data_IF_641378141312
#
_entry.id   IF_641378141312
#
_cell.length_a   1.000
_cell.length_b   1.000
_cell.length_c   1.000
_cell.angle_alpha   90.00
_cell.angle_beta   90.00
_cell.angle_gamma   90.00
#
_symmetry.space_group_name_H-M   'P 1'
#
loop_
_entity.id
_entity.type
_entity.pdbx_description
1 polymer ?
#
# COMPACT_ATOMS: atom_id res chain seq x y z
N UNK A 1 6.54 -78.75 54.91
CA UNK A 1 6.78 -79.39 53.83
C UNK A 1 7.01 -77.83 53.26
N UNK A 2 8.68 -76.78 52.86
CA UNK A 2 9.53 -77.64 53.21
C UNK A 2 10.63 -76.71 52.74
N UNK A 3 11.77 -76.15 53.21
CA UNK A 3 12.86 -74.95 53.00
C UNK A 3 13.62 -74.76 51.65
N UNK A 4 14.00 -74.01 51.05
CA UNK A 4 15.15 -73.75 50.50
C UNK A 4 15.39 -72.97 49.21
N UNK A 5 15.85 -71.62 50.16
CA UNK A 5 17.18 -71.27 49.61
C UNK A 5 18.10 -71.29 48.05
N UNK A 6 18.90 -70.19 48.35
CA UNK A 6 19.80 -69.69 47.23
C UNK A 6 20.11 -68.55 45.79
N UNK A 7 20.39 -67.37 46.25
CA UNK A 7 20.70 -66.39 45.46
C UNK A 7 22.10 -66.99 44.44
N UNK A 8 22.17 -66.36 43.57
CA UNK A 8 22.93 -66.44 42.52
C UNK A 8 23.10 -64.72 41.62
N UNK A 9 23.97 -64.06 41.56
CA UNK A 9 24.78 -63.78 40.52
C UNK A 9 24.39 -62.89 39.65
N UNK A 10 24.24 -61.95 39.39
CA UNK A 10 24.48 -60.67 38.26
C UNK A 10 25.03 -61.52 37.25
N UNK A 11 24.42 -60.87 35.88
CA UNK A 11 24.83 -61.03 34.57
C UNK A 11 24.44 -60.02 33.82
N UNK A 12 25.36 -58.91 33.41
CA UNK A 12 24.73 -57.87 33.03
C UNK A 12 24.27 -58.39 31.30
N UNK A 13 23.34 -58.18 30.63
CA UNK A 13 23.47 -57.95 29.49
C UNK A 13 22.52 -56.72 29.47
N UNK A 14 23.45 -55.96 28.31
CA UNK A 14 23.25 -55.07 27.36
C UNK A 14 21.77 -54.86 26.94
N UNK A 15 21.13 -54.11 27.01
CA UNK A 15 19.76 -54.07 25.67
C UNK A 15 19.64 -52.21 25.79
N UNK A 16 19.95 -52.31 24.82
CA UNK A 16 19.61 -50.51 23.79
C UNK A 16 18.42 -49.53 24.48
N UNK A 17 18.66 -48.66 24.60
CA UNK A 17 17.10 -47.52 24.94
C UNK A 17 17.26 -47.40 23.02
N UNK A 18 15.91 -47.58 22.92
CA UNK A 18 15.50 -46.91 21.66
C UNK A 18 15.23 -46.07 22.34
N UNK A 19 15.89 -44.98 22.03
CA UNK A 19 15.50 -43.49 22.08
C UNK A 19 15.01 -43.34 20.24
N UNK A 20 13.02 -43.49 20.47
CA UNK A 20 12.48 -42.64 18.97
C UNK A 20 12.48 -41.12 19.29
N UNK A 21 13.59 -41.13 18.25
CA UNK A 21 13.68 -39.49 18.38
C UNK A 21 12.48 -39.55 17.04
N UNK A 22 11.64 -38.64 17.71
CA UNK A 22 10.50 -38.07 16.66
C UNK A 22 11.12 -37.49 15.61
N UNK A 23 11.20 -37.63 14.84
CA UNK A 23 11.36 -37.16 13.31
C UNK A 23 10.20 -36.29 13.29
N UNK A 24 10.16 -34.95 13.61
CA UNK A 24 9.00 -34.29 13.14
C UNK A 24 9.28 -33.39 12.03
N UNK A 25 8.83 -34.16 10.93
CA UNK A 25 8.98 -33.73 9.85
C UNK A 25 8.44 -32.67 9.55
N UNK A 26 8.93 -31.18 9.83
CA UNK A 26 8.60 -29.57 9.61
C UNK A 26 7.67 -29.92 8.06
N UNK A 27 6.68 -29.30 7.98
CA UNK A 27 6.03 -29.71 6.65
C UNK A 27 6.37 -28.55 5.53
N UNK A 28 7.61 -29.15 4.73
CA UNK A 28 7.79 -28.30 4.04
C UNK A 28 6.69 -27.60 2.72
N UNK A 29 6.39 -26.54 3.18
CA UNK A 29 5.51 -26.01 2.59
C UNK A 29 5.99 -25.20 0.75
N UNK A 30 5.04 -25.89 -0.20
CA UNK A 30 5.22 -26.00 -1.26
C UNK A 30 5.03 -24.18 -1.51
N UNK A 31 6.67 -23.46 -1.67
CA UNK A 31 6.51 -22.35 -2.38
C UNK A 31 6.67 -21.93 -3.84
N UNK A 32 5.78 -20.66 -3.95
CA UNK A 32 5.10 -20.59 -5.25
C UNK A 32 6.68 -20.19 -6.20
N UNK A 33 6.09 -20.93 -7.68
CA UNK A 33 7.77 -20.77 -8.33
C UNK A 33 7.55 -19.83 -9.11
N UNK A 34 8.70 -19.22 -9.08
CA UNK A 34 8.65 -17.75 -10.38
C UNK A 34 7.68 -17.54 -11.60
N UNK A 35 7.64 -19.17 -12.25
CA UNK A 35 6.72 -19.27 -13.38
C UNK A 35 5.46 -18.66 -12.62
N UNK A 36 4.86 -19.44 -11.44
CA UNK A 36 3.35 -19.12 -11.29
C UNK A 36 3.20 -17.83 -10.71
N UNK A 37 4.28 -16.87 -9.88
CA UNK A 37 4.08 -15.45 -9.80
C UNK A 37 4.55 -14.66 -10.86
N UNK A 38 5.29 -15.00 -12.11
CA UNK A 38 5.04 -14.19 -13.51
C UNK A 38 4.30 -14.47 -13.98
N UNK A 39 2.77 -15.43 -13.53
CA UNK A 39 1.76 -15.63 -14.56
C UNK A 39 0.83 -14.92 -14.15
N UNK A 40 0.75 -14.58 -12.43
CA UNK A 40 -0.04 -14.21 -11.54
C UNK A 40 -0.04 -12.38 -11.78
N UNK A 41 1.70 -11.79 -11.83
CA UNK A 41 1.35 -10.47 -12.28
C UNK A 41 1.08 -10.25 -13.67
N UNK A 42 1.25 -11.13 -14.73
CA UNK A 42 0.44 -10.40 -16.07
C UNK A 42 -0.74 -11.11 -15.86
N UNK A 43 -0.97 -12.24 -14.90
CA UNK A 43 -3.10 -11.78 -15.19
C UNK A 43 -3.39 -10.26 -14.88
N UNK A 44 -2.92 -9.91 -13.22
CA UNK A 44 -3.26 -8.62 -12.73
C UNK A 44 -3.44 -7.48 -13.56
N UNK A 45 -1.90 -7.87 -14.50
CA UNK A 45 -2.10 -6.75 -15.94
C UNK A 45 -3.33 -6.71 -16.75
N UNK A 46 -3.69 -8.13 -17.17
CA UNK A 46 -4.23 -8.20 -18.11
C UNK A 46 -6.09 -8.00 -17.43
N UNK A 47 -6.15 -7.93 -16.04
CA UNK A 47 -7.19 -7.87 -15.70
C UNK A 47 -7.67 -6.16 -15.20
N UNK A 48 -6.73 -5.73 -15.05
CA UNK A 48 -6.53 -4.31 -14.52
C UNK A 48 -7.55 -3.64 -15.76
N UNK A 49 -8.42 -2.64 -15.08
CA UNK A 49 -9.55 -1.79 -15.85
C UNK A 49 -8.51 -1.08 -16.40
N UNK A 50 -9.15 -0.79 -18.03
CA UNK A 50 -8.95 0.19 -19.13
C UNK A 50 -9.87 1.20 -18.55
N UNK A 51 -9.22 2.15 -17.94
CA UNK A 51 -9.77 3.08 -17.65
C UNK A 51 -9.59 4.08 -18.47
N UNK A 52 -9.24 4.09 -19.79
CA UNK A 52 -9.49 5.05 -21.20
C UNK A 52 -8.79 6.65 -20.78
N UNK A 53 -8.40 6.95 -19.51
CA UNK A 53 -8.33 8.30 -19.46
C UNK A 53 -7.12 8.72 -18.94
N UNK A 54 -6.53 9.53 -19.51
CA UNK A 54 -5.49 10.06 -18.99
C UNK A 54 -5.59 10.75 -17.60
N UNK A 55 -4.30 9.96 -16.86
CA UNK A 55 -4.96 10.73 -15.08
C UNK A 55 -5.60 10.48 -14.86
N UNK A 56 -5.87 8.93 -14.36
CA UNK A 56 -6.94 8.03 -13.89
C UNK A 56 -6.64 7.47 -12.28
N UNK A 57 -5.13 8.77 -11.88
CA UNK A 57 -4.75 8.56 -10.98
C UNK A 57 -3.71 6.90 -10.21
N UNK A 58 -3.40 6.29 -10.91
CA UNK A 58 -3.54 4.25 -11.14
C UNK A 58 -1.84 4.54 -12.05
N UNK A 59 -1.22 4.19 -12.01
CA UNK A 59 0.34 3.73 -12.39
C UNK A 59 0.81 2.19 -12.63
N UNK A 60 0.98 2.67 -14.06
CA UNK A 60 1.75 1.33 -14.97
C UNK A 60 0.35 0.38 -15.52
N UNK A 61 0.88 -0.43 -16.19
CA UNK A 61 -0.28 -1.49 -16.75
C UNK A 61 -0.71 -2.51 -15.91
N UNK A 62 -0.54 -2.24 -14.66
CA UNK A 62 -1.04 -2.76 -13.66
C UNK A 62 -2.37 -2.30 -12.38
N UNK A 63 -2.04 -0.81 -12.76
CA UNK A 63 -2.77 0.14 -12.03
C UNK A 63 -2.96 0.40 -10.86
N UNK A 64 -2.02 1.02 -10.42
CA UNK A 64 -0.89 0.69 -8.80
C UNK A 64 -1.41 2.31 -8.22
N UNK A 65 -2.12 2.28 -7.21
CA UNK A 65 -2.48 3.59 -6.53
C UNK A 65 -1.28 3.90 -5.75
N UNK A 66 -0.72 5.15 -6.58
CA UNK A 66 0.61 5.91 -5.40
C UNK A 66 1.32 5.72 -4.58
N UNK A 67 0.55 5.81 -3.31
CA UNK A 67 0.68 5.53 -1.92
C UNK A 67 1.19 4.07 -1.60
N UNK A 68 1.13 3.18 -2.72
CA UNK A 68 2.25 1.78 -2.56
C UNK A 68 3.11 1.66 -3.53
N UNK A 69 3.40 2.99 -4.42
CA UNK A 69 4.80 1.97 -4.88
C UNK A 69 6.22 2.52 -3.96
N UNK A 70 5.97 3.62 -3.28
CA UNK A 70 7.54 4.02 -2.41
C UNK A 70 7.65 2.78 -1.73
N UNK A 71 6.97 2.34 -0.81
CA UNK A 71 6.92 1.05 0.01
C UNK A 71 7.28 0.25 -0.91
N UNK A 72 6.81 0.00 -1.44
CA UNK A 72 7.36 -1.87 -2.49
C UNK A 72 8.04 -1.47 -3.27
N UNK A 73 8.79 -0.49 -3.60
CA UNK A 73 9.96 -0.29 -4.33
C UNK A 73 10.89 -0.36 -3.49
N UNK A 74 10.71 0.21 -1.87
CA UNK A 74 11.63 0.36 -1.16
C UNK A 74 12.39 -0.82 -0.64
N UNK A 75 11.13 -2.26 -0.50
CA UNK A 75 11.51 -3.26 -0.22
C UNK A 75 11.84 -4.34 -1.45
N UNK A 76 11.40 -4.30 -2.32
CA UNK A 76 11.93 -5.27 -3.34
C UNK A 76 13.21 -4.51 -4.13
N UNK A 77 13.59 -3.17 -4.07
CA UNK A 77 14.75 -2.68 -4.59
C UNK A 77 15.75 -1.70 -3.98
N UNK A 78 15.40 -1.63 -3.05
CA UNK A 78 16.10 -0.82 -1.58
C UNK A 78 16.22 0.80 -1.78
N UNK A 79 15.02 0.98 -2.69
CA UNK A 79 15.16 2.54 -2.71
C UNK A 79 13.54 2.65 -3.11
N UNK A 80 12.97 4.06 -2.77
CA UNK A 80 11.60 4.94 -2.88
C UNK A 80 11.87 5.03 -4.62
N UNK A 81 10.69 4.31 -4.85
CA UNK A 81 10.37 5.24 -6.28
C UNK A 81 8.89 6.34 -6.20
N UNK A 82 9.33 7.30 -6.81
CA UNK A 82 8.00 8.03 -7.47
C UNK A 82 7.11 7.67 -8.17
N UNK A 83 5.92 7.97 -8.13
CA UNK A 83 4.79 6.85 -9.46
C UNK A 83 5.21 7.16 -10.41
N UNK A 84 5.62 8.86 -10.85
CA UNK A 84 6.09 8.87 -12.28
C UNK A 84 7.47 8.04 -12.20
N UNK A 85 8.53 8.04 -12.18
CA UNK A 85 9.40 7.23 -11.94
C UNK A 85 9.40 5.60 -12.11
N UNK A 86 8.08 4.79 -11.33
CA UNK A 86 7.41 3.59 -11.96
C UNK A 86 6.82 3.54 -12.93
N UNK A 87 5.85 4.55 -13.03
CA UNK A 87 5.36 4.59 -14.81
C UNK A 87 6.41 4.52 -15.91
N UNK A 88 6.94 5.48 -15.91
CA UNK A 88 8.13 5.53 -16.91
C UNK A 88 8.82 3.90 -17.27
N UNK A 89 8.93 3.42 -16.19
CA UNK A 89 10.16 1.94 -16.19
C UNK A 89 9.02 0.38 -15.99
N UNK A 90 7.87 0.11 -16.96
CA UNK A 90 7.23 -0.81 -17.09
C UNK A 90 8.07 -1.97 -16.51
N UNK A 91 9.29 -2.29 -16.66
CA UNK A 91 10.23 -3.59 -16.89
C UNK A 91 10.86 -3.53 -15.22
N UNK A 92 10.79 -2.34 -14.30
CA UNK A 92 11.12 -1.68 -13.18
C UNK A 92 9.84 -2.15 -12.15
N UNK A 93 8.85 -1.69 -12.82
CA UNK A 93 7.57 -1.51 -12.48
C UNK A 93 7.12 -3.31 -12.02
N UNK A 94 7.70 -4.09 -13.53
CA UNK A 94 6.85 -5.88 -13.23
C UNK A 94 8.29 -6.34 -12.17
N UNK A 95 9.11 -5.77 -12.12
CA UNK A 95 10.09 -6.38 -11.08
C UNK A 95 9.33 -6.68 -9.65
N UNK A 96 9.24 -4.83 -9.66
CA UNK A 96 8.62 -4.69 -8.08
C UNK A 96 7.10 -5.21 -7.89
N UNK A 97 6.58 -5.70 -8.66
CA UNK A 97 5.36 -6.57 -8.83
C UNK A 97 5.76 -8.52 -8.72
N UNK A 98 6.67 -8.87 -9.53
CA UNK A 98 7.25 -9.60 -9.03
C UNK A 98 7.45 -9.85 -7.69
N UNK A 99 8.24 -9.09 -6.84
CA UNK A 99 9.04 -9.26 -5.65
C UNK A 99 7.56 -9.56 -4.62
N UNK A 100 6.70 -8.39 -4.64
CA UNK A 100 5.74 -8.17 -3.72
C UNK A 100 4.28 -9.28 -3.90
N UNK A 101 4.25 -10.14 -4.82
CA UNK A 101 3.25 -10.79 -6.05
C UNK A 101 3.92 -11.97 -5.09
N UNK A 102 5.29 -12.35 -5.16
CA UNK A 102 6.19 -13.83 -4.68
C UNK A 102 5.64 -13.84 -2.68
N UNK A 103 5.26 -12.96 -1.65
CA UNK A 103 5.04 -13.03 -1.09
C UNK A 103 3.87 -13.32 -0.44
N UNK A 104 2.96 -12.64 -1.60
CA UNK A 104 1.56 -12.49 -1.27
C UNK A 104 1.32 -13.96 -1.39
N UNK A 105 1.52 -14.21 -2.73
CA UNK A 105 0.95 -15.68 -3.80
C UNK A 105 1.27 -16.48 -2.31
N UNK A 106 2.76 -16.50 -2.29
CA UNK A 106 3.34 -17.59 -0.86
C UNK A 106 2.57 -17.88 -0.12
N UNK A 107 1.63 -16.60 0.61
CA UNK A 107 0.97 -16.64 2.05
C UNK A 107 -0.35 -17.28 1.57
N UNK A 108 -0.88 -16.83 0.57
CA UNK A 108 -2.27 -17.35 -0.21
C UNK A 108 -2.14 -18.86 -0.43
N UNK A 109 -0.94 -19.58 -0.72
CA UNK A 109 -0.70 -20.65 -0.66
C UNK A 109 -1.00 -21.49 0.44
N UNK A 110 -0.63 -20.97 1.67
CA UNK A 110 -1.09 -21.48 3.09
C UNK A 110 -2.07 -21.61 3.20
N UNK A 111 -2.69 -20.50 3.10
CA UNK A 111 -4.14 -19.87 3.70
C UNK A 111 -4.94 -20.68 2.56
N UNK A 112 -4.61 -21.58 1.71
CA UNK A 112 -5.74 -22.04 0.32
C UNK A 112 -5.56 -23.62 0.92
N UNK A 113 -4.61 -24.04 1.85
CA UNK A 113 -3.93 -25.73 1.79
C UNK A 113 -3.43 -25.95 0.27
N UNK A 114 -2.60 -25.40 -0.24
CA UNK A 114 -1.96 -25.35 -1.15
C UNK A 114 -2.70 -25.28 -2.48
N UNK A 115 -4.21 -25.02 -2.20
CA UNK A 115 -4.74 -24.98 -3.38
C UNK A 115 -4.44 -23.62 -4.45
N UNK A 116 -4.04 -23.61 -5.75
CA UNK A 116 -3.52 -22.76 -6.52
C UNK A 116 -4.66 -21.83 -6.99
N UNK A 117 -6.02 -22.58 -7.47
CA UNK A 117 -6.75 -21.40 -8.26
C UNK A 117 -7.46 -20.65 -7.12
N UNK A 118 -7.37 -21.60 -5.66
CA UNK A 118 -7.96 -20.55 -4.36
C UNK A 118 -6.91 -19.63 -4.09
N UNK A 119 -5.91 -20.23 -4.20
CA UNK A 119 -4.29 -18.97 -4.08
C UNK A 119 -4.87 -17.65 -5.10
N UNK A 120 -4.54 -17.82 -6.02
CA UNK A 120 -4.76 -17.04 -7.22
C UNK A 120 -6.00 -16.29 -6.41
N UNK A 121 -7.44 -16.73 -6.51
CA UNK A 121 -8.40 -15.92 -5.62
C UNK A 121 -8.35 -14.91 -5.06
N UNK A 122 -8.05 -15.51 -3.72
CA UNK A 122 -7.16 -14.56 -2.68
C UNK A 122 -6.15 -13.65 -2.68
N UNK A 123 -5.13 -14.11 -3.45
CA UNK A 123 -4.09 -13.17 -4.10
C UNK A 123 -4.81 -11.81 -4.72
N UNK A 124 -5.92 -12.31 -6.04
CA UNK A 124 -6.34 -11.02 -6.82
C UNK A 124 -7.57 -10.29 -5.72
N UNK A 125 -8.58 -11.00 -4.95
CA UNK A 125 -8.69 -10.26 -3.56
C UNK A 125 -8.42 -9.50 -3.14
N UNK A 126 -7.01 -9.77 -2.39
CA UNK A 126 -6.34 -9.00 -1.73
C UNK A 126 -5.47 -7.80 -2.29
N UNK A 127 -5.45 -7.95 -3.53
CA UNK A 127 -5.23 -7.06 -4.90
C UNK A 127 -5.88 -5.54 -4.78
N UNK A 128 -7.28 -6.15 -4.76
CA UNK A 128 -8.37 -4.80 -4.65
C UNK A 128 -8.68 -4.70 -3.30
N UNK A 129 -8.87 -5.37 -2.29
CA UNK A 129 -9.00 -4.68 -0.95
C UNK A 129 -8.14 -5.01 0.50
N UNK A 130 -7.16 -5.15 0.20
CA UNK A 130 -5.97 -5.46 1.04
C UNK A 130 -6.22 -6.80 1.92
N UNK A 131 -7.48 -8.03 1.40
CA UNK A 131 -7.48 -9.03 2.13
C UNK A 131 -8.12 -9.99 1.02
N UNK A 132 -6.93 -11.11 1.81
CA UNK A 132 -7.03 -11.99 0.37
C UNK A 132 -8.21 -13.21 1.32
N UNK A 133 -8.55 -13.00 2.50
CA UNK A 133 -9.44 -13.58 2.72
C UNK A 133 -10.94 -13.91 2.33
N UNK A 134 -11.15 -12.27 1.67
CA UNK A 134 -12.97 -12.13 1.55
C UNK A 134 -12.83 -12.52 0.11
N UNK A 135 -12.13 -13.42 -0.65
CA UNK A 135 -11.94 -13.68 -1.95
C UNK A 135 -13.71 -14.76 -2.01
N UNK A 136 -13.95 -15.70 -1.30
CA UNK A 136 -15.88 -16.13 -1.23
C UNK A 136 -16.59 -15.03 -0.68
N UNK A 137 -16.33 -13.97 0.20
CA UNK A 137 -17.29 -13.02 0.57
C UNK A 137 -18.06 -12.03 -0.21
N UNK A 138 -16.93 -11.78 -1.13
CA UNK A 138 -17.11 -10.58 -2.08
C UNK A 138 -19.00 -10.94 -2.99
N UNK A 139 -19.59 -9.93 -3.10
CA UNK A 139 -20.50 -10.20 -3.91
C UNK A 139 -20.53 -10.53 -5.32
N UNK A 140 -21.21 -12.03 -5.62
CA UNK A 140 -20.82 -11.97 -7.17
C UNK A 140 -21.54 -11.04 -8.44
N UNK A 141 -22.30 -9.79 -8.22
CA UNK A 141 -22.82 -8.54 -8.73
C UNK A 141 -21.74 -7.60 -9.10
N UNK A 142 -20.66 -7.81 -8.10
CA UNK A 142 -19.62 -6.49 -7.69
C UNK A 142 -18.53 -6.48 -8.75
N UNK A 143 -17.82 -5.13 -9.17
CA UNK A 143 -16.72 -5.13 -10.18
C UNK A 143 -15.73 -5.73 -9.53
N UNK A 144 -15.57 -6.25 -8.00
CA UNK A 144 -14.38 -6.88 -7.17
C UNK A 144 -14.39 -8.09 -7.57
N UNK A 145 -15.60 -9.24 -7.79
CA UNK A 145 -15.87 -10.68 -8.04
C UNK A 145 -15.08 -10.72 -9.61
N UNK A 146 -15.71 -9.83 -10.73
CA UNK A 146 -15.45 -9.92 -12.09
C UNK A 146 -14.25 -9.33 -11.92
N UNK A 147 -13.42 -9.07 -11.31
CA UNK A 147 -12.29 -8.58 -11.17
C UNK A 147 -10.91 -9.63 -11.31
N UNK A 148 -11.40 -10.49 -9.65
CA UNK A 148 -10.97 -12.05 -9.39
C UNK A 148 -11.30 -12.69 -10.28
N UNK A 149 -12.43 -13.27 -10.75
CA UNK A 149 -12.76 -14.24 -11.67
C UNK A 149 -11.67 -13.55 -13.38
N UNK A 150 -11.50 -12.66 -13.62
CA UNK A 150 -10.69 -11.99 -14.35
C UNK A 150 -9.12 -12.91 -14.38
N UNK A 151 -8.69 -12.15 -13.38
CA UNK A 151 -7.43 -12.55 -12.86
C UNK A 151 -7.09 -14.40 -12.91
N UNK A 152 -8.08 -14.79 -12.48
CA UNK A 152 -8.13 -16.53 -12.17
C UNK A 152 -7.35 -17.24 -13.97
N UNK A 153 -9.07 -16.42 -15.01
CA UNK A 153 -8.92 -16.88 -15.66
C UNK A 153 -7.75 -17.04 -16.83
N UNK A 154 -7.49 -15.35 -16.76
CA UNK A 154 -5.77 -15.15 -17.40
C UNK A 154 -4.85 -15.94 -16.76
N UNK A 155 -5.03 -15.71 -15.40
CA UNK A 155 -3.42 -16.84 -14.83
C UNK A 155 -3.71 -18.22 -15.58
N UNK A 156 -4.70 -19.05 -15.75
CA UNK A 156 -5.03 -20.38 -16.24
C UNK A 156 -4.28 -20.20 -17.83
N UNK A 157 -4.89 -19.30 -18.19
CA UNK A 157 -4.14 -19.04 -19.79
C UNK A 157 -3.05 -18.88 -20.01
N UNK A 158 -2.05 -18.25 -19.23
CA UNK A 158 -0.88 -18.04 -18.90
C UNK A 158 -0.10 -19.27 -18.59
N UNK A 159 -0.48 -20.05 -18.03
CA UNK A 159 -0.03 -21.47 -17.51
C UNK A 159 -0.37 -22.45 -18.65
N UNK A 160 -0.93 -22.18 -19.58
CA UNK A 160 -1.39 -23.14 -20.72
C UNK A 160 -0.51 -23.10 -21.58
N UNK A 161 0.02 -21.27 -21.79
CA UNK A 161 0.69 -21.21 -23.24
C UNK A 161 1.61 -20.10 -22.69
N UNK A 162 3.21 -21.22 -22.14
CA UNK A 162 4.24 -20.45 -21.33
C UNK A 162 5.08 -19.56 -22.56
N UNK A 163 4.71 -19.15 -23.64
CA UNK A 163 5.70 -18.65 -25.02
C UNK A 163 5.18 -17.12 -24.75
N UNK A 164 4.36 -16.85 -24.32
CA UNK A 164 3.79 -15.21 -24.41
C UNK A 164 4.70 -14.65 -23.29
N UNK A 165 5.64 -15.45 -22.22
CA UNK A 165 6.00 -14.35 -21.35
C UNK A 165 7.56 -14.55 -21.60
N UNK A 166 8.25 -14.76 -23.06
CA UNK A 166 9.48 -14.29 -23.49
C UNK A 166 9.91 -12.99 -23.93
N UNK A 167 8.60 -12.50 -24.51
CA UNK A 167 8.75 -11.13 -25.09
C UNK A 167 9.50 -9.67 -24.63
N UNK A 168 9.51 -9.81 -23.08
CA UNK A 168 10.44 -9.00 -22.12
C UNK A 168 11.37 -9.40 -21.55
N UNK A 169 12.13 -10.01 -22.02
CA UNK A 169 14.10 -10.26 -21.53
C UNK A 169 14.39 -8.84 -22.34
N UNK A 170 14.86 -8.47 -21.12
CA UNK A 170 16.44 -7.55 -21.56
C UNK A 170 17.46 -8.22 -22.15
N UNK A 171 18.15 -8.05 -23.46
CA UNK A 171 19.59 -8.87 -23.70
C UNK A 171 20.27 -7.83 -22.80
N UNK A 172 21.28 -9.19 -21.66
CA UNK A 172 22.30 -8.98 -21.22
C UNK A 172 23.19 -7.94 -21.92
N UNK A 173 23.90 -6.82 -21.47
CA UNK A 173 24.84 -6.55 -22.10
C UNK A 173 26.36 -7.54 -22.17
N UNK A 174 26.19 -7.89 -22.80
CA UNK A 174 27.86 -8.63 -22.77
C UNK A 174 29.17 -7.70 -23.16
N UNK A 175 30.02 -8.46 -21.74
CA UNK A 175 30.93 -7.29 -21.80
C UNK A 175 32.26 -8.14 -22.34
N UNK A 176 32.86 -7.50 -23.42
CA UNK A 176 34.15 -8.12 -23.55
C UNK A 176 35.18 -6.70 -24.53
N UNK A 177 36.73 -6.59 -24.45
CA UNK A 177 37.15 -5.57 -24.09
C UNK A 177 37.49 -4.64 -25.46
N UNK A 178 37.69 -3.40 -25.28
CA UNK A 178 38.96 -2.73 -26.34
C UNK A 178 39.67 -1.68 -25.81
N UNK A 179 41.29 -1.72 -24.84
CA UNK A 179 42.10 -0.56 -24.67
C UNK A 179 43.06 -0.39 -25.80
N UNK A 180 42.51 1.22 -26.72
CA UNK A 180 44.07 1.43 -26.23
C UNK A 180 43.76 2.75 -26.86
N UNK A 181 44.36 3.54 -26.11
CA UNK A 181 44.66 5.12 -26.36
C UNK A 181 45.49 5.89 -27.12
N UNK A 182 46.12 6.88 -27.64
CA UNK A 182 46.39 8.23 -26.60
C UNK A 182 46.12 9.37 -27.13
N UNK A 183 45.39 10.48 -26.13
CA UNK A 183 45.95 11.54 -25.61
C UNK A 183 46.40 12.81 -26.81
N UNK A 184 45.78 14.29 -26.00
CA UNK A 184 46.04 15.06 -25.22
C UNK A 184 45.40 15.64 -25.44
N UNK A 185 45.21 16.69 -23.74
CA UNK A 185 45.73 17.55 -23.52
C UNK A 185 45.73 19.19 -24.01
N UNK A 186 44.57 20.07 -23.68
CA UNK A 186 45.20 21.03 -22.79
C UNK A 186 43.95 21.76 -22.31
N UNK A 187 44.26 22.57 -21.04
CA UNK A 187 44.19 23.78 -20.32
C UNK A 187 44.62 24.17 -19.55
N UNK A 188 45.12 25.62 -19.26
CA UNK A 188 45.04 25.48 -18.10
C UNK A 188 44.35 27.21 -17.53
N UNK A 189 44.07 26.90 -16.19
CA UNK A 189 44.23 28.18 -14.79
C UNK A 189 44.24 29.59 -15.05
N UNK A 190 43.01 30.25 -14.70
CA UNK A 190 42.86 30.60 -13.04
C UNK A 190 41.82 31.15 -12.77
N UNK A 191 41.27 30.81 -11.42
CA UNK A 191 41.39 31.67 -10.05
C UNK A 191 40.47 32.54 -9.81
N UNK A 192 39.64 32.16 -8.84
CA UNK A 192 39.08 32.62 -7.38
C UNK A 192 38.53 34.05 -7.30
N UNK A 193 37.87 33.87 -6.29
CA UNK A 193 37.49 35.26 -5.65
C UNK A 193 36.38 34.54 -4.82
N UNK A 194 36.30 35.22 -3.45
CA UNK A 194 35.80 34.74 -2.24
C UNK A 194 35.36 36.36 -1.64
N UNK A 195 33.70 36.69 -0.70
CA UNK A 195 33.55 36.72 0.03
C UNK A 195 32.04 36.95 0.78
N UNK A 196 31.37 36.33 1.41
CA UNK A 196 31.56 36.77 3.02
C UNK A 196 29.93 37.46 3.59
N UNK A 197 29.28 36.28 4.42
CA UNK A 197 28.18 36.85 5.15
C UNK A 197 27.57 38.47 5.71
N UNK A 198 26.30 37.90 5.36
CA UNK A 198 25.29 39.53 6.60
C UNK A 198 24.14 38.91 6.69
N UNK A 199 23.25 38.92 7.77
CA UNK A 199 21.99 38.46 8.20
C UNK A 199 21.23 39.41 8.48
N UNK A 200 20.07 39.38 7.68
CA UNK A 200 19.21 40.51 8.04
C UNK A 200 17.34 39.78 7.97
N UNK A 201 17.15 39.88 8.96
CA UNK A 201 15.64 39.82 9.33
C UNK A 201 15.23 40.48 7.78
N UNK A 202 14.20 39.93 6.99
CA UNK A 202 13.04 40.54 6.07
C UNK A 202 12.10 39.26 6.45
N UNK A 203 10.94 40.23 7.27
CA UNK A 203 9.59 39.97 7.58
C UNK A 203 9.16 40.25 6.01
N UNK A 204 9.52 38.92 5.35
CA UNK A 204 8.73 38.20 4.10
C UNK A 204 7.21 37.75 4.26
N UNK A 205 6.38 38.62 4.41
CA UNK A 205 5.06 38.41 4.05
C UNK A 205 5.34 37.58 2.46
N UNK A 206 5.44 36.27 2.13
CA UNK A 206 4.92 35.49 1.08
C UNK A 206 3.24 34.78 1.31
N UNK A 207 2.31 35.92 0.51
CA UNK A 207 1.56 34.81 0.41
C UNK A 207 1.70 33.67 -1.02
N UNK A 208 1.66 32.49 -0.14
CA UNK A 208 2.04 31.64 -0.70
C UNK A 208 0.62 30.98 -0.68
N UNK A 209 0.14 30.23 -1.71
CA UNK A 209 -1.29 29.92 -1.81
C UNK A 209 -1.71 28.56 -1.57
N UNK A 210 -0.79 28.17 0.21
CA UNK A 210 -1.01 27.06 0.46
C UNK A 210 -1.47 27.64 1.51
N UNK A 211 -2.72 25.91 1.95
CA UNK A 211 -3.81 26.24 3.10
C UNK A 211 -3.17 26.20 4.15
N UNK A 212 -3.71 27.28 5.50
CA UNK A 212 -3.25 27.17 6.45
C UNK A 212 -3.68 26.01 6.85
N UNK A 213 -2.88 25.70 8.27
CA UNK A 213 -2.82 24.54 9.68
C UNK A 213 -4.47 25.32 9.65
N UNK A 214 -4.90 26.03 10.28
CA UNK A 214 -6.51 25.87 10.43
C UNK A 214 -7.71 25.75 9.42
N UNK A 215 -7.32 26.06 8.47
CA UNK A 215 -8.23 25.43 7.75
C UNK A 215 -8.61 23.55 7.13
N UNK A 216 -7.15 23.20 7.59
CA UNK A 216 -7.05 21.46 7.69
C UNK A 216 -7.70 21.22 8.87
N UNK A 217 -7.20 21.96 10.24
CA UNK A 217 -8.32 21.71 11.14
C UNK A 217 -9.59 21.77 11.30
N UNK A 218 -10.20 22.71 10.53
CA UNK A 218 -11.34 22.80 9.86
C UNK A 218 -12.06 21.89 9.40
N UNK A 219 -11.30 21.76 8.14
CA UNK A 219 -11.58 20.22 7.29
C UNK A 219 -12.15 18.90 8.16
N UNK A 220 -11.14 18.65 8.73
CA UNK A 220 -10.82 17.64 9.63
C UNK A 220 -11.98 17.38 10.73
N UNK A 221 -12.45 18.56 11.59
CA UNK A 221 -13.60 19.01 11.94
C UNK A 221 -14.69 18.50 11.43
N UNK A 222 -15.00 19.02 10.13
CA UNK A 222 -16.43 19.06 9.02
C UNK A 222 -16.27 17.12 9.27
N UNK A 223 -15.33 16.60 8.77
CA UNK A 223 -15.45 15.57 8.01
C UNK A 223 -16.09 14.35 9.23
N UNK A 224 -15.29 14.80 10.45
CA UNK A 224 -15.68 14.27 11.84
C UNK A 224 -17.33 14.28 12.05
N UNK A 225 -17.85 15.48 11.95
CA UNK A 225 -19.23 15.88 11.71
C UNK A 225 -20.11 15.26 10.59
N UNK A 226 -19.67 15.42 9.21
CA UNK A 226 -20.28 14.51 8.20
C UNK A 226 -20.04 12.78 8.51
N UNK A 227 -19.35 12.42 9.61
CA UNK A 227 -18.85 10.87 9.72
C UNK A 227 -20.64 10.20 9.65
N UNK A 228 -21.04 8.91 9.19
CA UNK A 228 -22.16 8.39 9.25
C UNK A 228 -22.69 8.24 10.52
N UNK A 229 -23.40 7.99 11.54
CA UNK A 229 -23.01 7.80 12.41
C UNK A 229 -24.24 6.12 12.04
N UNK A 230 -23.21 4.84 12.04
CA UNK A 230 -23.88 3.94 11.42
C UNK A 230 -25.28 3.25 12.52
N UNK A 231 -24.55 3.63 13.95
CA UNK A 231 -25.65 2.98 14.91
C UNK A 231 -25.48 1.55 15.58
N UNK A 232 -24.55 0.80 14.39
CA UNK A 232 -23.77 -0.10 14.52
C UNK A 232 -22.96 -0.44 15.84
N UNK A 233 -23.38 -1.33 16.69
CA UNK A 233 -21.81 -1.34 17.62
C UNK A 233 -20.72 -2.59 16.42
N UNK A 234 -19.66 -2.07 16.67
CA UNK A 234 -18.61 -2.53 15.86
C UNK A 234 -19.07 -2.84 14.43
N UNK A 235 -19.03 -1.57 13.86
CA UNK A 235 -19.14 -1.16 12.47
C UNK A 235 -17.54 -1.53 11.55
N UNK A 236 -16.97 -1.61 11.85
CA UNK A 236 -15.62 -2.13 11.62
C UNK A 236 -14.59 -0.53 11.39
N UNK A 237 -15.08 0.46 11.85
CA UNK A 237 -14.83 1.87 11.54
C UNK A 237 -14.23 2.64 12.81
N UNK A 238 -12.92 3.43 12.98
CA UNK A 238 -12.53 3.82 14.30
C UNK A 238 -12.85 4.91 14.20
N UNK A 239 -12.75 5.26 15.70
CA UNK A 239 -12.95 6.99 16.31
C UNK A 239 -14.26 7.76 15.69
N UNK A 240 -14.11 8.70 16.14
CA UNK A 240 -15.51 9.66 15.61
C UNK A 240 -15.00 10.11 14.03
N UNK A 241 -14.04 9.48 13.42
CA UNK A 241 -13.79 10.11 12.08
C UNK A 241 -13.97 8.59 11.28
N UNK A 242 -14.89 7.52 11.92
CA UNK A 242 -14.72 6.15 11.09
C UNK A 242 -13.86 5.90 9.87
N UNK A 243 -12.64 5.77 11.07
CA UNK A 243 -11.53 5.55 9.97
C UNK A 243 -11.33 3.75 9.70
N UNK A 244 -10.90 3.21 8.97
CA UNK A 244 -10.72 1.33 8.32
C UNK A 244 -9.68 1.59 9.21
N UNK A 245 -9.23 0.33 9.90
CA UNK A 245 -8.84 -0.16 10.39
C UNK A 245 -7.23 -0.18 9.78
N UNK A 246 -6.98 -0.64 8.48
CA UNK A 246 -5.87 -0.50 7.35
C UNK A 246 -5.71 0.54 7.51
N UNK A 247 -5.59 1.51 7.48
CA UNK A 247 -5.08 2.66 7.63
C UNK A 247 -4.33 3.21 8.41
N UNK A 248 -4.51 2.82 10.00
CA UNK A 248 -4.29 3.60 11.28
C UNK A 248 -2.98 3.50 11.31
N UNK A 249 -2.04 2.04 11.35
CA UNK A 249 -1.06 1.78 11.65
C UNK A 249 -0.09 2.59 10.68
N UNK A 250 -0.31 2.91 9.88
CA UNK A 250 0.74 3.53 7.97
C UNK A 250 0.38 5.19 8.62
N UNK A 251 -0.82 5.88 8.79
CA UNK A 251 -1.30 7.00 8.75
C UNK A 251 -0.49 7.71 10.33
N UNK A 252 -0.33 6.46 11.23
CA UNK A 252 0.09 6.98 12.77
C UNK A 252 1.69 7.34 12.82
N UNK A 253 2.14 6.17 12.10
CA UNK A 253 3.76 6.22 11.60
C UNK A 253 4.26 6.94 10.77
N UNK A 254 3.78 7.49 9.80
CA UNK A 254 3.65 8.36 8.99
C UNK A 254 3.97 9.92 9.51
N UNK A 255 2.59 10.46 10.76
CA UNK A 255 3.06 11.54 11.32
C UNK A 255 3.18 11.84 12.60
N UNK A 256 3.20 10.29 13.34
CA UNK A 256 3.56 10.68 14.69
C UNK A 256 5.15 9.88 14.91
N UNK A 257 5.57 8.93 13.77
CA UNK A 257 6.60 8.20 14.18
C UNK A 257 6.50 6.79 15.21
N UNK A 258 5.43 6.22 15.24
CA UNK A 258 4.59 5.00 15.86
C UNK A 258 3.53 4.77 15.39
N UNK A 259 3.40 3.15 14.84
CA UNK A 259 2.48 2.38 14.60
C UNK A 259 1.53 1.77 15.47
N UNK A 260 0.24 3.07 15.65
CA UNK A 260 -0.62 2.86 16.17
C UNK A 260 -1.79 1.60 16.26
N UNK A 261 -2.99 0.64 16.86
CA UNK A 261 -3.77 -0.05 16.87
C UNK A 261 -4.51 0.35 16.36
N UNK A 262 -5.68 0.26 15.75
CA UNK A 262 -6.88 1.07 15.58
C UNK A 262 -7.52 1.16 17.04
N UNK A 263 -6.86 0.38 18.18
CA UNK A 263 -8.24 0.52 19.23
C UNK A 263 -6.77 1.67 20.47
N UNK A 264 -5.85 1.80 20.09
CA UNK A 264 -4.95 3.03 20.83
C UNK A 264 -5.15 3.94 20.08
N UNK A 265 -5.82 3.99 18.72
CA UNK A 265 -6.19 4.94 17.66
C UNK A 265 -7.58 5.74 18.22
N UNK A 266 -8.23 4.72 18.45
CA UNK A 266 -9.77 5.37 18.72
C UNK A 266 -9.73 5.71 20.44
N UNK A 267 -8.74 5.10 21.28
CA UNK A 267 -8.90 5.36 22.63
C UNK A 267 -8.68 6.91 23.16
N UNK A 268 -8.03 7.47 21.98
CA UNK A 268 -7.40 8.65 21.91
C UNK A 268 -7.89 9.58 20.77
N UNK A 269 -8.78 10.63 20.95
CA UNK A 269 -9.76 11.59 20.03
C UNK A 269 -8.12 12.61 19.99
N UNK A 270 -7.71 13.04 20.57
CA UNK A 270 -6.75 14.11 20.70
C UNK A 270 -5.53 13.27 19.52
N UNK A 271 -5.25 12.39 19.66
CA UNK A 271 -4.27 11.65 18.87
C UNK A 271 -4.37 11.40 17.75
N UNK A 272 -5.82 10.71 17.63
CA UNK A 272 -6.25 10.94 16.22
C UNK A 272 -6.71 11.86 15.83
N UNK A 273 -6.44 12.96 15.93
CA UNK A 273 -7.08 14.47 15.51
C UNK A 273 -5.69 14.92 15.08
N UNK A 274 -4.69 14.72 15.70
CA UNK A 274 -3.07 14.88 15.08
C UNK A 274 -2.91 14.27 14.03
N UNK A 275 -2.77 12.99 13.60
CA UNK A 275 -2.84 12.17 12.85
C UNK A 275 -3.69 12.54 11.30
N UNK A 276 -5.06 12.80 11.72
CA UNK A 276 -5.80 13.45 11.21
C UNK A 276 -5.51 15.06 10.12
N UNK A 277 -5.12 15.46 10.80
CA UNK A 277 -4.53 16.87 10.60
C UNK A 277 -3.43 16.63 9.76
N UNK A 278 -2.51 16.01 10.01
CA UNK A 278 -1.20 15.81 9.39
C UNK A 278 -1.47 15.00 7.80
N UNK A 279 -2.35 13.94 8.09
CA UNK A 279 -2.58 13.33 6.59
C UNK A 279 -3.81 14.39 6.17
N UNK A 280 -4.49 15.07 6.26
CA UNK A 280 -5.46 16.02 5.29
C UNK A 280 -5.12 17.21 5.28
N UNK A 281 -3.91 17.57 5.93
CA UNK A 281 -3.27 18.44 5.18
C UNK A 281 -2.51 18.45 3.92
N UNK A 282 -1.43 16.96 3.60
CA UNK A 282 -0.99 16.91 2.41
C UNK A 282 -2.32 16.46 1.36
N UNK A 283 -3.35 15.63 1.76
CA UNK A 283 -4.63 15.90 0.47
C UNK A 283 -5.22 17.32 -0.01
N UNK A 284 -5.56 18.17 1.27
CA UNK A 284 -5.69 19.13 0.92
C UNK A 284 -5.64 20.02 0.21
N UNK A 285 -4.03 20.17 0.33
CA UNK A 285 -3.40 21.27 -0.18
C UNK A 285 -3.06 20.54 -1.89
N UNK A 286 -3.01 19.42 -2.08
CA UNK A 286 -3.02 19.04 -3.44
C UNK A 286 -4.44 18.86 -3.53
N UNK A 287 -5.36 19.24 -3.29
CA UNK A 287 -6.67 18.89 -4.00
C UNK A 287 -6.80 20.41 -3.94
N UNK A 288 -6.55 21.60 -3.74
CA UNK A 288 -6.54 22.89 -3.35
C UNK A 288 -5.46 23.55 -4.62
N UNK A 289 -4.49 23.25 -5.09
CA UNK A 289 -3.83 23.47 -6.29
C UNK A 289 -4.93 22.28 -7.49
N UNK A 290 -5.45 21.27 -7.43
CA UNK A 290 -5.74 20.17 -8.40
C UNK A 290 -7.06 20.86 -9.14
N UNK A 291 -7.70 22.13 -8.27
CA UNK A 291 -8.92 22.64 -7.56
C UNK A 291 -8.56 24.44 -8.57
N UNK A 292 -7.37 24.63 -8.80
CA UNK A 292 -7.52 26.01 -9.58
C UNK A 292 -7.69 26.40 -8.12
N UNK A 293 -7.37 26.35 -6.81
CA UNK A 293 -7.02 27.46 -5.80
C UNK A 293 -8.78 27.51 -5.44
N UNK A 294 -9.40 26.82 -5.84
CA UNK A 294 -10.64 26.76 -5.70
C UNK A 294 -10.98 26.03 -3.71
N UNK A 295 -11.05 26.97 -3.03
CA UNK A 295 -11.66 26.33 -2.07
C UNK A 295 -12.43 25.28 -1.41
N UNK A 296 -13.82 25.32 -2.56
CA UNK A 296 -15.21 24.84 -2.54
C UNK A 296 -14.82 23.76 -3.07
N UNK A 297 -14.49 23.50 -4.10
CA UNK A 297 -14.18 22.04 -4.68
C UNK A 297 -12.90 21.93 -4.02
N UNK A 298 -11.49 22.09 -3.86
CA UNK A 298 -10.63 21.37 -2.95
C UNK A 298 -11.16 20.85 -1.49
N UNK A 299 -11.99 21.66 -0.99
CA UNK A 299 -12.91 20.69 0.20
C UNK A 299 -13.64 19.78 -0.18
N UNK A 300 -14.67 19.81 -1.05
CA UNK A 300 -15.58 18.58 -1.62
C UNK A 300 -14.66 17.30 -2.21
N UNK A 301 -13.22 17.49 -2.94
CA UNK A 301 -12.41 16.73 -3.34
C UNK A 301 -12.09 16.11 -2.14
N UNK A 302 -11.24 16.47 -1.44
CA UNK A 302 -10.43 16.04 -0.20
C UNK A 302 -11.71 15.11 0.78
N UNK A 303 -12.66 15.48 0.42
CA UNK A 303 -13.54 15.01 1.33
C UNK A 303 -14.41 13.74 0.46
N UNK A 304 -14.45 13.61 -1.16
CA UNK A 304 -14.90 12.44 -2.14
C UNK A 304 -13.60 11.75 -1.79
N UNK A 305 -11.82 12.20 -1.39
CA UNK A 305 -10.59 10.78 -1.88
C UNK A 305 -11.05 10.13 0.04
N UNK A 306 -11.18 11.20 0.89
CA UNK A 306 -11.78 10.21 2.16
C UNK A 306 -12.44 9.42 2.36
N UNK A 307 -13.75 8.82 1.54
CA UNK A 307 -15.00 8.17 1.36
C UNK A 307 -14.84 7.31 0.38
N UNK A 308 -13.94 7.96 -0.89
CA UNK A 308 -13.88 6.67 -1.59
C UNK A 308 -12.64 6.29 -2.31
N UNK A 309 -11.55 6.94 -1.86
CA UNK A 309 -10.18 6.97 -1.90
C UNK A 309 -9.94 8.24 -3.13
N UNK A 310 -11.03 8.68 -3.92
CA UNK A 310 -10.94 9.04 -5.31
C UNK A 310 -11.26 10.82 -5.33
N UNK A 311 -10.68 11.90 -5.19
CA UNK A 311 -11.24 13.05 -5.01
C UNK A 311 -11.71 13.47 -6.77
N UNK A 312 -11.94 12.68 -7.65
CA UNK A 312 -12.91 12.85 -9.12
C UNK A 312 -14.54 12.85 -8.78
N UNK A 313 -14.75 11.85 -7.75
CA UNK A 313 -16.11 11.02 -7.47
C UNK A 313 -17.01 12.61 -6.19
N UNK A 314 -16.09 13.68 -6.18
CA UNK A 314 -16.62 14.82 -5.27
C UNK A 314 -18.33 15.11 -6.00
N UNK A 315 -18.69 15.09 -6.96
CA UNK A 315 -20.12 15.54 -7.45
C UNK A 315 -20.95 14.16 -8.04
N UNK A 316 -20.16 13.02 -7.49
CA UNK A 316 -21.45 12.26 -8.46
C UNK A 316 -21.65 11.06 -7.30
N UNK A 317 -23.10 10.67 -7.60
CA UNK A 317 -23.76 9.72 -6.70
C UNK A 317 -24.47 9.84 -5.37
N UNK A 318 -23.73 9.16 -4.68
CA UNK A 318 -24.26 9.55 -3.00
C UNK A 318 -23.07 9.81 -2.14
N UNK A 319 -21.83 10.14 -3.20
CA UNK A 319 -20.61 10.45 -2.64
C UNK A 319 -20.63 12.45 -2.83
N UNK A 320 -21.99 13.02 -3.56
CA UNK A 320 -21.86 14.40 -3.81
C UNK A 320 -22.71 14.63 -2.55
N UNK A 321 -23.79 14.16 -2.08
CA UNK A 321 -24.25 14.11 -0.84
C UNK A 321 -23.16 14.04 0.76
N UNK A 322 -22.38 13.50 0.30
CA UNK A 322 -21.65 13.45 1.55
C UNK A 322 -20.74 14.25 1.57
N UNK A 323 -19.96 14.73 0.47
CA UNK A 323 -18.88 16.13 -0.17
C UNK A 323 -19.43 16.73 0.53
N UNK A 324 -20.92 17.36 -0.20
CA UNK A 324 -21.61 18.67 0.38
C UNK A 324 -21.82 18.96 2.00
N UNK A 325 -21.96 17.62 2.20
CA UNK A 325 -22.11 17.63 3.76
C UNK A 325 -21.22 18.38 4.58
N UNK A 326 -20.28 17.76 3.98
CA UNK A 326 -18.56 17.88 4.66
C UNK A 326 -18.15 19.66 4.28
N UNK A 327 -18.81 19.92 2.77
CA UNK A 327 -18.60 21.08 2.96
C UNK A 327 -19.72 22.37 3.99
N UNK A 328 -20.89 22.17 3.96
CA UNK A 328 -21.67 22.90 5.17
C UNK A 328 -20.90 22.67 6.14
N UNK A 329 -20.62 22.16 6.87
CA UNK A 329 -19.80 21.80 8.05
C UNK A 329 -18.54 22.72 7.96
N UNK A 330 -17.69 22.58 7.12
CA UNK A 330 -16.72 23.43 6.65
C UNK A 330 -16.67 24.54 6.59
N UNK A 331 -17.67 25.56 6.45
CA UNK A 331 -18.21 26.60 6.13
C UNK A 331 -18.27 27.49 8.10
N UNK A 332 -19.37 26.29 8.18
CA UNK A 332 -19.77 26.69 9.20
C UNK A 332 -18.88 26.95 10.45
N UNK A 333 -17.92 26.16 10.60
CA UNK A 333 -16.54 26.47 11.45
C UNK A 333 -16.25 27.80 11.54
N UNK A 334 -16.26 28.29 10.42
CA UNK A 334 -15.54 30.07 10.06
C UNK A 334 -16.69 31.18 10.58
N UNK A 335 -18.15 30.25 10.01
CA UNK A 335 -19.06 31.52 10.81
C UNK A 335 -19.36 31.16 12.06
N UNK A 336 -18.97 30.49 13.06
CA UNK A 336 -18.97 30.29 14.66
C UNK A 336 -17.59 31.65 14.77
N UNK A 337 -16.64 31.46 14.18
CA UNK A 337 -15.33 31.96 14.36
C UNK A 337 -15.06 33.13 14.25
N UNK A 338 -16.48 34.01 13.80
CA UNK A 338 -16.41 35.24 13.11
C UNK A 338 -17.59 35.41 12.45
N UNK A 339 -18.92 35.69 13.71
CA UNK A 339 -20.34 36.11 13.62
C UNK A 339 -20.76 37.03 13.29
N UNK A 340 -19.53 38.09 12.63
CA UNK A 340 -20.03 39.56 12.15
C UNK A 340 -18.81 40.49 11.43
N UNK A 341 -18.91 39.41 10.02
CA UNK A 341 -18.46 39.71 8.53
C UNK A 341 -19.45 40.39 7.88
#
# INVERSE_FOLDING_TARGET
MGFRFIKPVQRVLLSTALLSLGFWSSPVYAQASDAQVSALVEALRLAAPQTGRADDGLYSDWQIKPGNIPRWSKQCIGRELSPTDFEASPVTARAILVCVMRDVLNEQYRASNNNESVAIQRAAAWWMTGDGSQYNSIPENSYTYTYIQNVLKNYQQQRRNPQTQQSATPAQPTTTPSAAKPASSSQPTESQSSAASQPQAAARSSANNAISDTKVAALVEALRRAAPQTGIENDGLYSDWQIKPENIPRWSNQCIGEELTPADFAASPATARTILVCVMGDVFNEQYQASGNNETVAVQRAAAWWMTGDPQQYNQGSTADYTQRVLNFYRQSFLKLFPHL
#
